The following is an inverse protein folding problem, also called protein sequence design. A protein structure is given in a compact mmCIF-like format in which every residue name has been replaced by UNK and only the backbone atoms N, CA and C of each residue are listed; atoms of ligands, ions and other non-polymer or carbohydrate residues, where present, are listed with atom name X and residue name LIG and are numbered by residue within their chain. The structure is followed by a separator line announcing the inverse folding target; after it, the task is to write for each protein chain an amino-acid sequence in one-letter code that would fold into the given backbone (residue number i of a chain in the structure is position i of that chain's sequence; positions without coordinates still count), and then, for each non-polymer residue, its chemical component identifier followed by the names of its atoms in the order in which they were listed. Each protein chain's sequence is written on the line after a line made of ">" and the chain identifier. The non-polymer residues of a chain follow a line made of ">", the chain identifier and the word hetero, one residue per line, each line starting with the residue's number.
data_IF_048915404611
#
_entry.id   IF_048915404611
#
_cell.length_a   1.000
_cell.length_b   1.000
_cell.length_c   1.000
_cell.angle_alpha   90.00
_cell.angle_beta   90.00
_cell.angle_gamma   90.00
#
_symmetry.space_group_name_H-M   'P 1'
#
loop_
_entity.id
_entity.type
_entity.pdbx_description
1 polymer ?
#
# COMPACT_ATOMS: atom_id res chain seq x y z
N UNK A 1 39.92 7.44 -12.10
CA UNK A 1 38.87 7.05 -12.47
C UNK A 1 37.92 7.68 -10.99
N UNK A 2 36.95 8.43 -10.87
CA UNK A 2 36.52 9.21 -9.80
C UNK A 2 34.78 8.81 -10.11
N UNK A 3 34.60 7.70 -9.35
CA UNK A 3 33.51 7.54 -9.15
C UNK A 3 32.65 8.50 -8.14
N UNK A 4 31.25 9.02 -8.64
CA UNK A 4 30.53 9.48 -7.82
C UNK A 4 29.08 8.41 -7.41
N UNK A 5 28.75 8.32 -6.80
CA UNK A 5 27.67 7.37 -6.31
C UNK A 5 26.72 9.11 -5.79
N UNK A 6 25.39 8.91 -6.73
CA UNK A 6 24.99 9.84 -6.34
C UNK A 6 23.75 9.21 -5.19
N UNK A 7 23.71 9.47 -3.95
CA UNK A 7 22.76 9.47 -3.03
C UNK A 7 21.37 9.26 -3.30
N UNK A 8 20.88 7.90 -3.77
CA UNK A 8 19.43 7.62 -3.98
C UNK A 8 18.34 8.68 -3.45
N UNK A 9 17.82 9.60 -3.82
CA UNK A 9 16.61 9.87 -2.74
C UNK A 9 15.88 8.71 -1.90
N UNK A 10 15.84 8.52 -0.84
CA UNK A 10 14.55 7.65 -0.07
C UNK A 10 13.56 7.54 -0.78
N UNK A 11 12.80 6.59 -1.60
CA UNK A 11 11.25 6.29 -1.87
C UNK A 11 10.26 6.77 -0.29
N UNK A 12 9.45 7.60 -0.58
CA UNK A 12 8.59 8.14 0.48
C UNK A 12 7.61 6.93 0.02
N UNK A 13 7.71 6.06 1.12
CA UNK A 13 6.50 5.16 1.03
C UNK A 13 5.51 5.47 2.19
N UNK A 14 4.70 5.29 2.09
CA UNK A 14 3.16 5.97 3.50
C UNK A 14 3.26 4.91 4.33
N UNK A 15 3.92 5.33 5.79
CA UNK A 15 3.87 4.30 6.97
C UNK A 15 3.27 5.16 8.12
N UNK A 16 3.29 3.87 9.00
CA UNK A 16 2.20 4.36 10.29
C UNK A 16 3.14 3.61 11.44
N UNK A 17 3.12 4.36 12.61
CA UNK A 17 3.34 3.28 14.03
C UNK A 17 2.01 2.74 14.43
N UNK A 18 1.93 1.03 14.70
CA UNK A 18 1.09 0.37 14.70
C UNK A 18 1.52 -0.91 16.24
N UNK A 19 0.37 -0.85 17.67
CA UNK A 19 0.61 -1.17 18.51
C UNK A 19 -0.03 -2.46 17.70
N UNK A 20 1.15 -3.48 18.57
CA UNK A 20 1.03 -5.17 18.60
C UNK A 20 1.80 -5.97 19.86
N UNK A 21 0.78 -6.60 20.60
CA UNK A 21 1.30 -7.16 21.33
C UNK A 21 2.70 -6.66 22.73
N UNK A 22 1.89 -5.15 22.95
CA UNK A 22 2.85 -4.98 24.63
C UNK A 22 3.95 -4.21 23.29
N UNK A 23 4.10 -4.48 21.83
CA UNK A 23 5.20 -3.34 21.63
C UNK A 23 4.43 -2.60 20.51
N UNK A 24 5.71 -2.29 18.87
CA UNK A 24 5.03 -0.47 18.50
C UNK A 24 6.01 -1.19 17.15
N UNK A 25 5.29 -1.15 16.04
CA UNK A 25 6.17 -1.45 14.79
C UNK A 25 5.66 -0.22 13.92
N UNK A 26 6.92 0.18 13.08
CA UNK A 26 6.81 1.48 12.38
C UNK A 26 6.38 0.49 11.06
N UNK A 27 4.89 0.21 10.07
CA UNK A 27 5.05 -0.52 9.09
C UNK A 27 4.93 0.61 7.81
N UNK A 28 5.46 -0.06 6.84
CA UNK A 28 4.78 0.90 5.58
C UNK A 28 4.02 -0.17 4.87
N UNK A 29 3.28 1.13 3.95
CA UNK A 29 2.47 0.15 2.64
C UNK A 29 2.33 -0.63 1.85
N UNK A 30 1.92 -1.22 1.33
CA UNK A 30 2.54 -2.19 0.55
C UNK A 30 2.67 -2.00 -1.05
N UNK A 31 2.59 -0.72 -1.45
CA UNK A 31 3.40 -0.23 -2.45
C UNK A 31 5.16 0.07 -2.12
N UNK A 32 6.04 -0.19 -0.95
CA UNK A 32 7.21 -0.56 -1.30
C UNK A 32 7.83 -1.45 -2.37
N UNK A 33 8.47 -1.20 -2.81
CA UNK A 33 9.34 -1.76 -3.61
C UNK A 33 9.57 -3.32 -3.64
N UNK A 34 10.68 -3.17 -2.65
CA UNK A 34 11.16 -4.32 -2.33
C UNK A 34 10.29 -5.73 -1.23
N UNK A 35 8.95 -5.00 -1.10
CA UNK A 35 7.72 -5.97 -0.59
C UNK A 35 7.31 -7.06 -2.22
N UNK A 36 6.65 -5.61 -2.90
CA UNK A 36 6.16 -5.80 -4.29
C UNK A 36 7.24 -6.83 -4.86
N UNK A 37 8.31 -6.41 -5.71
CA UNK A 37 9.39 -7.41 -5.97
C UNK A 37 9.71 -9.18 -5.41
N UNK A 38 9.39 -9.29 -4.13
CA UNK A 38 9.43 -10.78 -3.26
C UNK A 38 7.99 -10.81 -3.33
N UNK A 39 7.08 -10.28 -3.68
CA UNK A 39 5.45 -11.34 -3.63
C UNK A 39 5.68 -11.45 -5.18
N UNK A 40 5.75 -10.69 -5.89
CA UNK A 40 6.13 -11.23 -7.84
C UNK A 40 6.95 -12.78 -7.49
N UNK A 41 8.18 -12.65 -7.31
CA UNK A 41 9.20 -13.65 -7.37
C UNK A 41 8.07 -14.79 -6.16
N UNK A 42 7.84 -14.85 -5.56
CA UNK A 42 6.51 -15.85 -4.40
C UNK A 42 5.75 -16.39 -5.41
N UNK A 43 4.64 -15.49 -5.89
CA UNK A 43 3.48 -15.66 -6.88
C UNK A 43 4.16 -16.38 -8.24
N UNK A 44 5.12 -16.12 -8.80
CA UNK A 44 5.81 -16.91 -9.98
C UNK A 44 6.69 -17.96 -9.53
N UNK A 45 6.92 -18.28 -8.39
CA UNK A 45 7.72 -19.89 -7.68
C UNK A 45 5.98 -20.99 -7.68
N UNK A 46 5.00 -20.15 -7.11
CA UNK A 46 3.52 -20.75 -6.69
C UNK A 46 3.33 -20.97 -7.75
N UNK A 47 3.11 -20.41 -8.88
CA UNK A 47 2.76 -21.09 -10.76
C UNK A 47 3.50 -21.85 -11.03
N UNK A 48 5.14 -21.75 -11.06
CA UNK A 48 5.73 -22.84 -11.65
C UNK A 48 5.00 -24.38 -10.94
N UNK A 49 5.10 -24.19 -9.58
CA UNK A 49 4.65 -25.67 -8.83
C UNK A 49 2.91 -25.81 -9.27
N UNK A 50 1.95 -25.24 -9.41
CA UNK A 50 0.69 -25.22 -9.70
C UNK A 50 0.83 -25.53 -11.35
N UNK A 51 1.57 -25.39 -11.88
CA UNK A 51 1.85 -26.16 -13.44
C UNK A 51 2.59 -27.08 -13.73
N UNK A 52 3.12 -27.80 -12.65
CA UNK A 52 4.20 -29.02 -12.65
C UNK A 52 5.31 -28.48 -13.44
N UNK A 53 5.87 -27.20 -13.15
CA UNK A 53 7.21 -26.72 -13.85
C UNK A 53 8.40 -26.73 -12.44
N UNK A 54 8.23 -26.85 -11.72
CA UNK A 54 8.79 -27.36 -10.19
C UNK A 54 8.01 -28.23 -9.78
N UNK A 55 8.50 -29.63 -9.37
CA UNK A 55 7.94 -30.48 -8.48
C UNK A 55 8.17 -29.85 -6.46
N UNK A 56 6.95 -30.58 -5.94
CA UNK A 56 6.32 -30.05 -4.35
C UNK A 56 7.09 -30.95 -4.16
N UNK A 57 7.94 -30.77 -3.20
CA UNK A 57 9.28 -31.55 -2.13
C UNK A 57 8.33 -31.51 -0.67
N UNK A 58 8.81 -32.12 -0.06
CA UNK A 58 8.63 -31.84 2.02
C UNK A 58 9.40 -30.71 1.89
N UNK A 59 10.79 -30.08 1.51
CA UNK A 59 12.01 -29.42 1.62
C UNK A 59 10.50 -27.95 1.59
N UNK A 60 10.61 -27.54 0.18
CA UNK A 60 9.80 -26.68 -0.48
C UNK A 60 8.73 -26.43 0.26
N UNK A 61 8.03 -27.45 0.80
CA UNK A 61 6.40 -27.07 1.55
C UNK A 61 6.73 -26.58 2.84
N UNK A 62 7.87 -26.88 3.34
CA UNK A 62 8.50 -26.21 4.81
C UNK A 62 8.87 -24.58 4.41
N UNK A 63 9.78 -24.69 3.13
CA UNK A 63 10.37 -23.34 3.30
C UNK A 63 9.83 -22.29 2.66
N UNK A 64 8.23 -22.53 1.92
CA UNK A 64 7.99 -21.63 1.00
C UNK A 64 6.79 -21.10 1.44
N UNK A 65 6.03 -20.88 3.13
CA UNK A 65 5.79 -20.35 4.22
C UNK A 65 6.45 -19.69 4.80
N UNK A 66 8.16 -19.81 4.77
CA UNK A 66 8.54 -18.62 5.57
C UNK A 66 9.36 -17.84 4.35
N UNK A 67 9.28 -18.17 2.98
CA UNK A 67 9.52 -17.12 2.30
C UNK A 67 8.64 -16.06 1.97
N UNK A 68 7.28 -16.28 2.16
CA UNK A 68 6.25 -15.63 2.41
C UNK A 68 6.16 -14.87 3.83
N UNK A 69 6.57 -15.15 4.63
CA UNK A 69 6.91 -14.16 5.77
C UNK A 69 7.92 -13.25 6.11
N UNK A 70 8.93 -14.05 5.21
CA UNK A 70 10.36 -13.11 4.99
C UNK A 70 9.68 -11.73 3.95
N UNK A 71 9.26 -11.91 3.09
CA UNK A 71 8.43 -10.64 2.34
C UNK A 71 7.90 -9.73 3.69
N UNK A 72 6.81 -10.22 4.31
CA UNK A 72 6.33 -8.86 5.20
C UNK A 72 7.51 -8.67 6.14
N UNK A 73 8.51 -9.25 6.54
CA UNK A 73 9.67 -8.12 7.04
C UNK A 73 10.25 -7.16 6.17
N UNK A 74 10.17 -6.69 5.25
CA UNK A 74 10.44 -5.95 4.70
C UNK A 74 9.99 -4.54 4.84
N UNK A 75 8.28 -5.08 5.33
CA UNK A 75 7.29 -4.01 5.31
C UNK A 75 7.53 -3.17 6.78
N UNK A 76 8.44 -4.09 7.44
CA UNK A 76 8.96 -3.40 8.98
C UNK A 76 9.74 -2.42 8.61
N UNK A 77 9.77 -1.22 8.90
CA UNK A 77 11.14 -0.33 9.07
C UNK A 77 11.19 0.25 10.49
N UNK A 78 11.14 0.16 11.62
CA UNK A 78 11.30 -0.12 12.91
C UNK A 78 10.70 -0.52 14.04
N UNK A 79 11.02 -0.32 15.18
CA UNK A 79 9.90 -0.77 16.20
C UNK A 79 10.74 -0.82 17.63
N UNK A 80 9.35 -0.69 18.61
CA UNK A 80 9.55 -0.05 19.99
C UNK A 80 8.86 -1.29 20.92
N UNK A 81 9.81 -1.74 21.64
CA UNK A 81 9.01 -2.34 22.60
C UNK A 81 9.32 -3.70 22.95
N UNK A 82 10.11 -4.28 21.72
CA UNK A 82 10.45 -5.75 21.76
C UNK A 82 11.48 -6.39 22.23
N UNK A 83 11.01 -7.28 22.76
CA UNK A 83 12.00 -7.96 24.11
C UNK A 83 12.54 -9.36 23.87
N UNK A 84 13.99 -9.55 24.39
CA UNK A 84 14.43 -11.45 24.10
C UNK A 84 13.59 -11.84 25.57
N UNK A 85 13.98 -13.37 25.41
CA UNK A 85 13.78 -14.15 26.79
C UNK A 85 14.07 -13.72 28.15
N UNK A 86 15.35 -13.42 28.11
CA UNK A 86 16.28 -12.49 29.33
C UNK A 86 14.96 -11.37 29.72
N UNK A 87 14.28 -10.83 28.93
CA UNK A 87 13.72 -8.88 28.81
C UNK A 87 14.22 -8.10 28.42
N UNK A 88 15.64 -8.48 27.71
CA UNK A 88 16.33 -7.35 26.99
C UNK A 88 16.22 -6.63 25.52
N UNK A 89 15.64 -5.17 25.73
CA UNK A 89 15.13 -4.65 24.64
C UNK A 89 16.49 -5.12 23.46
N UNK A 90 15.15 -5.78 22.04
CA UNK A 90 15.69 -6.06 20.52
C UNK A 90 15.74 -4.74 20.07
N UNK A 91 16.69 -4.15 19.43
CA UNK A 91 17.12 -3.10 18.63
C UNK A 91 16.33 -3.69 17.28
N UNK A 92 15.92 -2.87 16.33
CA UNK A 92 15.15 -3.02 15.08
C UNK A 92 16.85 -3.36 13.98
N UNK A 93 16.62 -4.58 13.38
CA UNK A 93 17.58 -4.27 12.61
C UNK A 93 16.68 -5.31 10.99
N UNK A 94 16.87 -5.03 10.02
CA UNK A 94 16.21 -5.69 8.41
C UNK A 94 16.52 -7.78 9.13
N UNK A 95 17.50 -8.11 9.21
CA UNK A 95 17.76 -9.34 9.65
C UNK A 95 16.96 -9.76 11.49
N UNK A 96 16.46 -9.18 12.41
CA UNK A 96 16.23 -9.21 12.81
C UNK A 96 14.44 -9.48 13.16
N UNK A 97 14.33 -8.26 12.09
CA UNK A 97 12.69 -8.31 11.59
C UNK A 97 12.62 -9.89 10.91
N UNK A 98 13.22 -10.14 9.63
CA UNK A 98 13.18 -11.51 8.98
C UNK A 98 12.77 -12.58 10.16
N UNK A 99 13.81 -12.81 11.16
CA UNK A 99 14.21 -13.48 12.46
C UNK A 99 12.48 -13.44 12.76
N UNK A 100 12.04 -12.36 13.14
CA UNK A 100 10.76 -12.04 14.20
C UNK A 100 8.93 -12.76 13.21
N UNK A 101 9.74 -12.62 12.24
CA UNK A 101 8.78 -13.17 11.02
C UNK A 101 8.25 -14.21 10.88
N UNK A 102 10.00 -15.08 10.93
CA UNK A 102 9.74 -16.29 10.79
C UNK A 102 9.47 -17.81 12.03
N UNK A 103 10.50 -17.15 12.86
CA UNK A 103 11.07 -17.99 14.25
C UNK A 103 10.05 -17.37 15.47
N UNK A 104 9.56 -16.13 15.04
CA UNK A 104 8.78 -15.54 17.02
C UNK A 104 8.21 -16.61 17.63
N UNK A 105 8.59 -16.82 18.86
CA UNK A 105 7.20 -17.58 19.54
C UNK A 105 7.16 -16.81 20.97
N UNK A 106 5.94 -16.79 21.26
CA UNK A 106 5.24 -16.39 22.55
C UNK A 106 6.20 -16.90 23.75
N UNK A 107 7.03 -16.21 24.51
CA UNK A 107 7.91 -17.45 25.74
C UNK A 107 7.18 -17.91 26.92
N UNK A 108 5.76 -17.17 27.29
CA UNK A 108 4.47 -17.66 28.35
C UNK A 108 4.35 -19.00 27.74
N UNK A 109 3.49 -19.22 26.40
CA UNK A 109 2.31 -19.68 25.82
C UNK A 109 3.33 -21.01 24.77
N UNK A 110 4.61 -20.70 24.31
CA UNK A 110 5.36 -21.23 23.95
C UNK A 110 4.69 -21.70 22.30
N UNK A 111 3.40 -21.04 21.79
CA UNK A 111 3.01 -20.52 20.60
C UNK A 111 3.92 -19.46 19.57
N UNK A 112 3.40 -20.44 18.52
CA UNK A 112 4.18 -19.42 17.14
C UNK A 112 3.30 -18.41 17.28
N UNK A 113 4.08 -16.90 17.31
CA UNK A 113 3.74 -15.94 17.15
C UNK A 113 4.26 -15.19 15.65
N UNK A 114 4.96 -15.77 15.01
CA UNK A 114 5.17 -15.63 13.64
C UNK A 114 4.18 -15.24 12.87
N UNK A 115 3.27 -15.99 12.43
CA UNK A 115 1.86 -15.80 11.43
C UNK A 115 1.14 -14.18 12.41
N UNK A 116 0.79 -14.59 13.60
CA UNK A 116 -0.13 -13.67 13.74
C UNK A 116 0.62 -12.43 13.71
N UNK A 117 2.11 -12.12 13.80
CA UNK A 117 2.47 -10.88 13.28
C UNK A 117 2.35 -10.38 11.72
N UNK A 118 3.09 -11.11 11.28
CA UNK A 118 2.71 -11.69 9.50
C UNK A 118 1.16 -10.83 9.32
N UNK A 119 0.33 -11.80 9.46
CA UNK A 119 -1.05 -11.32 9.33
C UNK A 119 -1.24 -10.03 9.71
N UNK A 120 -0.72 -9.58 11.01
CA UNK A 120 -0.92 -8.13 11.76
C UNK A 120 -0.59 -7.02 10.88
N UNK A 121 1.16 -7.27 10.10
CA UNK A 121 1.41 -6.81 9.20
C UNK A 121 1.03 -6.50 7.77
N UNK A 122 0.90 -7.38 7.07
CA UNK A 122 -0.74 -7.42 6.20
C UNK A 122 -1.38 -6.05 6.28
N UNK A 123 -2.25 -6.60 7.26
CA UNK A 123 -3.46 -5.81 7.49
C UNK A 123 -3.46 -4.48 7.77
N UNK A 124 -2.26 -3.78 8.20
CA UNK A 124 -1.93 -2.56 8.66
C UNK A 124 -1.31 -2.05 7.27
N UNK A 125 -0.34 -3.09 6.46
CA UNK A 125 0.25 -2.52 5.50
C UNK A 125 -1.37 -2.14 4.73
N UNK A 126 -1.93 -2.74 4.40
CA UNK A 126 -2.70 -2.72 3.47
C UNK A 126 -3.91 -1.28 3.89
N UNK A 127 -3.94 -1.40 4.79
CA UNK A 127 -4.53 -0.15 5.56
C UNK A 127 -4.17 1.08 5.26
N UNK A 128 -2.67 1.61 5.42
CA UNK A 128 -2.02 2.33 5.56
C UNK A 128 -2.06 2.74 3.90
N UNK A 129 -2.26 1.72 2.51
CA UNK A 129 -1.72 2.02 1.51
C UNK A 129 -3.12 2.71 0.93
N UNK A 130 -4.45 2.02 1.62
CA UNK A 130 -5.48 2.46 0.81
C UNK A 130 -6.16 3.70 1.98
N UNK A 131 -5.54 4.41 2.86
CA UNK A 131 -5.89 5.67 3.76
C UNK A 131 -5.08 6.23 2.51
N UNK A 132 -3.72 6.01 2.40
CA UNK A 132 -2.82 6.97 1.39
C UNK A 132 -3.09 7.17 -0.25
N UNK A 133 -3.94 6.25 0.03
CA UNK A 133 -4.65 6.18 -1.90
C UNK A 133 -5.39 7.22 -1.68
N UNK A 134 -6.38 7.21 -0.76
CA UNK A 134 -7.78 7.76 -0.68
C UNK A 134 -6.87 9.55 -0.72
N UNK A 135 -6.26 9.64 0.09
CA UNK A 135 -5.39 11.28 0.20
C UNK A 135 -5.04 11.65 -0.97
N UNK A 136 -4.28 10.68 -1.54
CA UNK A 136 -3.91 11.03 -2.65
C UNK A 136 -4.74 11.87 -4.22
N UNK A 137 -6.03 10.95 -3.89
CA UNK A 137 -7.42 10.89 -5.00
C UNK A 137 -7.77 12.05 -4.20
N UNK A 138 -7.84 12.78 -3.16
CA UNK A 138 -8.33 14.09 -2.83
C UNK A 138 -8.17 15.22 -3.16
N UNK A 139 -6.73 15.55 -3.30
CA UNK A 139 -5.59 16.29 -3.72
C UNK A 139 -5.48 16.46 -5.24
N UNK A 140 -5.46 15.01 -5.86
CA UNK A 140 -5.93 15.75 -7.67
C UNK A 140 -7.27 15.70 -8.03
N UNK A 141 -8.51 15.24 -7.40
CA UNK A 141 -9.89 15.70 -7.57
C UNK A 141 -10.17 17.32 -7.21
N UNK A 142 -9.54 17.67 -6.11
CA UNK A 142 -9.44 19.25 -5.89
C UNK A 142 -9.01 20.31 -6.94
N UNK A 143 -8.04 19.27 -7.10
CA UNK A 143 -7.16 20.38 -8.59
C UNK A 143 -7.80 20.33 -10.04
N UNK A 144 -9.05 19.90 -10.36
CA UNK A 144 -9.74 19.92 -11.36
C UNK A 144 -10.83 20.85 -11.26
N UNK A 145 -11.30 21.16 -9.77
CA UNK A 145 -12.06 22.11 -9.78
C UNK A 145 -11.54 23.86 -9.68
N UNK A 146 -10.89 23.98 -9.71
CA UNK A 146 -9.96 25.46 -9.68
C UNK A 146 -9.21 26.41 -10.71
N UNK A 147 -10.06 25.64 -12.21
CA UNK A 147 -9.56 26.42 -13.61
C UNK A 147 -10.83 26.87 -14.38
N UNK A 148 -11.83 27.25 -13.63
CA UNK A 148 -12.66 27.79 -14.66
C UNK A 148 -13.83 28.88 -14.18
N UNK A 149 -13.09 29.76 -13.12
CA UNK A 149 -13.63 31.40 -12.79
C UNK A 149 -12.78 32.76 -12.64
N UNK A 150 -12.23 33.00 -14.14
CA UNK A 150 -12.31 34.16 -14.45
C UNK A 150 -11.69 34.52 -15.63
N UNK A 151 -12.26 34.21 -17.26
CA UNK A 151 -11.56 35.33 -18.17
C UNK A 151 -12.71 35.24 -19.31
N UNK A 152 -13.27 36.23 -19.01
CA UNK A 152 -13.84 37.27 -20.07
C UNK A 152 -15.31 37.66 -19.25
N UNK A 153 -15.44 38.68 -18.69
CA UNK A 153 -16.46 40.09 -19.15
C UNK A 153 -16.07 41.04 -20.77
N UNK A 154 -17.07 40.67 -21.15
CA UNK A 154 -17.71 41.62 -22.23
C UNK A 154 -19.61 41.41 -22.17
N UNK A 155 -19.89 42.46 -21.82
CA UNK A 155 -21.51 42.75 -21.85
C UNK A 155 -21.54 43.20 -23.03
N UNK A 156 -22.53 43.30 -24.18
CA UNK A 156 -23.39 44.10 -24.44
C UNK A 156 -24.75 44.13 -23.95
N UNK A 157 -25.15 45.03 -24.27
CA UNK A 157 -26.64 45.86 -23.59
C UNK A 157 -27.37 46.01 -25.36
N UNK A 158 -28.43 45.66 -25.13
CA UNK A 158 -29.21 45.85 -26.72
C UNK A 158 -30.68 45.71 -26.30
N UNK A 159 -31.01 47.19 -25.87
CA UNK A 159 -32.92 46.87 -26.14
C UNK A 159 -33.60 46.77 -26.95
N UNK A 160 -35.22 46.59 -27.17
CA UNK A 160 -36.04 47.37 -27.85
C UNK A 160 -36.34 46.62 -29.34
N UNK A 161 -37.78 45.75 -29.69
CA UNK A 161 -38.69 46.75 -30.43
C UNK A 161 -39.81 45.23 -30.64
N UNK A 162 -41.26 45.55 -30.22
CA UNK A 162 -41.99 45.04 -30.61
C UNK A 162 -42.56 44.32 -32.20
N UNK A 163 -42.67 42.84 -32.28
CA UNK A 163 -43.97 43.27 -33.48
C UNK A 163 -44.93 41.88 -33.42
N UNK A 164 -45.89 41.83 -33.28
CA UNK A 164 -47.46 41.16 -33.47
C UNK A 164 -47.33 40.00 -34.58
N UNK A 165 -47.91 38.66 -34.22
CA UNK A 165 -49.16 38.16 -34.99
C UNK A 165 -48.48 37.40 -36.20
N UNK A 166 -48.91 35.87 -36.03
CA UNK A 166 -49.81 35.32 -36.72
C UNK A 166 -50.00 33.84 -36.91
N UNK A 167 -50.49 33.13 -36.26
CA UNK A 167 -51.45 32.05 -37.12
C UNK A 167 -51.18 31.08 -38.13
N UNK A 168 -50.54 29.81 -38.31
CA UNK A 168 -52.05 28.73 -38.64
C UNK A 168 -51.46 27.28 -38.72
N UNK A 169 -52.47 26.58 -38.34
CA UNK A 169 -52.77 25.57 -38.60
C UNK A 169 -51.70 24.46 -39.65
N UNK A 170 -51.66 23.28 -39.21
CA UNK A 170 -52.58 21.97 -39.70
C UNK A 170 -51.90 21.04 -39.22
N UNK A 171 -51.82 19.54 -38.36
CA UNK A 171 -52.95 18.57 -38.51
C UNK A 171 -52.61 17.58 -39.31
N UNK A 172 -52.04 16.01 -38.61
CA UNK A 172 -52.56 15.12 -39.01
C UNK A 172 -51.54 13.88 -39.96
N UNK A 173 -51.41 12.84 -38.76
CA UNK A 173 -51.22 11.44 -39.31
C UNK A 173 -50.55 11.12 -40.45
N UNK A 174 -49.75 10.13 -40.10
CA UNK A 174 -50.21 8.72 -39.94
C UNK A 174 -48.87 8.31 -39.62
#
# INVERSE_FOLDING_TARGET
>A
MKIQIEEKKPIDVPSEWCPFDGAKFLIAGTSKPAFGRKMEIFSAKINQELNGYREITDESAQLTPLDYNKAFADLILDWEGVIDADGKPIKYSADMAEQLCTMAIDPETKQGLSMALVLFVSEQAELIQASAGKAKEELLGKSLSATDINCMALKPNIKNVSSQRSVSKRKRRK
#
